data_IF_710926382527
#
_entry.id   IF_710926382527
#
_cell.length_a   1.000
_cell.length_b   1.000
_cell.length_c   1.000
_cell.angle_alpha   90.00
_cell.angle_beta   90.00
_cell.angle_gamma   90.00
#
_symmetry.space_group_name_H-M   'P 1'
#
loop_
_entity.id
_entity.type
_entity.pdbx_description
1 polymer ?
#
# COMPACT_ATOMS: atom_id res chain seq x y z
N UNK A 1 52.78 8.24 -7.33
CA UNK A 1 52.14 9.18 -8.12
C UNK A 1 50.93 9.07 -8.36
N UNK A 2 49.72 8.28 -7.75
CA UNK A 2 49.00 9.31 -7.66
C UNK A 2 47.98 9.89 -9.01
N UNK A 3 46.74 9.44 -8.88
CA UNK A 3 45.20 9.72 -9.00
C UNK A 3 44.27 8.95 -9.52
N UNK A 4 43.81 8.05 -8.98
CA UNK A 4 42.21 7.74 -9.25
C UNK A 4 41.69 8.38 -8.44
N UNK A 5 41.34 9.41 -8.48
CA UNK A 5 39.86 10.47 -7.77
C UNK A 5 38.94 9.62 -8.16
N UNK A 6 38.64 9.39 -6.84
CA UNK A 6 36.70 8.65 -7.07
C UNK A 6 35.73 9.46 -7.11
N UNK A 7 35.11 9.28 -8.21
CA UNK A 7 33.82 9.83 -8.50
C UNK A 7 32.86 9.43 -7.65
N UNK A 8 32.67 10.11 -6.08
CA UNK A 8 31.47 10.02 -5.59
C UNK A 8 30.58 10.27 -6.21
N UNK A 9 29.40 9.76 -6.41
CA UNK A 9 27.84 9.90 -7.25
C UNK A 9 27.46 10.68 -6.02
N UNK A 10 27.04 11.54 -5.80
CA UNK A 10 25.94 12.56 -5.21
C UNK A 10 24.92 11.84 -5.72
N UNK A 11 24.28 10.99 -5.35
CA UNK A 11 22.65 10.89 -5.45
C UNK A 11 22.20 12.07 -4.46
N UNK A 12 22.12 13.47 -5.24
CA UNK A 12 20.94 14.17 -4.92
C UNK A 12 19.30 13.77 -5.10
N UNK A 13 18.81 13.79 -3.92
CA UNK A 13 17.53 13.25 -3.76
C UNK A 13 16.86 14.21 -4.64
N UNK A 14 16.20 13.97 -5.66
CA UNK A 14 15.56 14.68 -6.78
C UNK A 14 14.10 14.28 -6.00
N UNK A 15 13.56 15.18 -5.52
CA UNK A 15 11.97 15.54 -5.24
C UNK A 15 11.86 16.00 -7.07
N UNK A 16 10.84 15.35 -7.84
CA UNK A 16 10.57 15.90 -9.23
C UNK A 16 10.42 17.58 -8.94
N UNK A 17 11.22 18.35 -9.78
CA UNK A 17 11.01 19.78 -9.37
C UNK A 17 9.42 20.70 -10.22
N UNK A 18 8.78 19.86 -10.61
CA UNK A 18 7.31 19.76 -10.76
C UNK A 18 6.31 19.80 -9.96
N UNK A 19 6.85 19.17 -8.87
CA UNK A 19 6.07 18.48 -7.64
C UNK A 19 5.93 20.32 -6.59
N UNK A 20 7.47 20.49 -6.47
CA UNK A 20 7.86 21.83 -5.99
C UNK A 20 7.08 23.24 -6.55
N UNK A 21 6.37 23.31 -7.74
CA UNK A 21 5.95 23.75 -8.79
C UNK A 21 4.66 24.03 -7.91
N UNK A 22 4.17 23.25 -8.07
CA UNK A 22 2.88 22.99 -7.56
C UNK A 22 2.54 23.43 -6.16
N UNK A 23 3.39 22.81 -5.20
CA UNK A 23 2.93 23.22 -3.43
C UNK A 23 2.99 24.71 -3.30
N UNK A 24 3.85 25.63 -4.10
CA UNK A 24 4.06 27.27 -4.04
C UNK A 24 2.74 27.73 -4.58
N UNK A 25 1.73 27.31 -4.93
CA UNK A 25 0.62 27.78 -5.43
C UNK A 25 -0.95 27.33 -4.38
N UNK A 26 -0.46 26.81 -3.20
CA UNK A 26 -1.52 26.60 -1.95
C UNK A 26 -1.46 27.93 -1.44
N UNK A 27 -2.60 28.20 -1.26
CA UNK A 27 -2.59 29.48 -0.36
C UNK A 27 -2.52 29.11 1.11
N UNK A 28 -1.09 29.94 1.39
CA UNK A 28 -0.49 29.41 3.23
C UNK A 28 -0.13 27.95 3.05
N UNK A 29 0.57 28.05 1.80
CA UNK A 29 1.09 26.21 2.50
C UNK A 29 2.75 26.65 3.02
N UNK A 30 3.09 26.07 3.95
CA UNK A 30 4.24 26.23 4.79
C UNK A 30 5.32 26.34 3.76
N UNK A 31 6.56 26.79 4.09
CA UNK A 31 8.10 26.65 3.15
C UNK A 31 8.04 24.90 3.18
N UNK A 32 8.55 24.00 2.49
CA UNK A 32 8.91 23.11 2.42
C UNK A 32 9.51 22.34 3.57
N UNK A 33 9.67 21.49 4.42
CA UNK A 33 10.45 21.06 5.38
C UNK A 33 11.48 20.24 4.48
N UNK A 34 12.84 20.97 5.17
CA UNK A 34 13.96 19.73 5.11
C UNK A 34 13.68 18.43 4.74
N UNK A 35 13.96 17.79 3.96
CA UNK A 35 13.79 16.01 3.88
C UNK A 35 13.95 15.80 5.36
N UNK A 36 15.10 15.86 5.95
CA UNK A 36 15.59 15.39 7.35
C UNK A 36 14.97 15.95 8.55
N UNK A 37 13.94 16.83 8.18
CA UNK A 37 13.05 17.36 9.54
C UNK A 37 11.28 17.13 9.30
N UNK A 38 10.92 16.02 8.30
CA UNK A 38 9.78 15.50 7.72
C UNK A 38 9.70 14.27 9.38
N UNK A 39 8.18 14.71 9.32
CA UNK A 39 7.95 13.85 11.06
C UNK A 39 5.98 13.59 10.43
N UNK A 40 5.73 12.42 11.27
CA UNK A 40 4.53 12.08 11.07
C UNK A 40 3.58 13.19 10.80
N UNK A 41 3.57 14.40 12.00
CA UNK A 41 2.56 16.01 12.02
C UNK A 41 2.51 16.28 10.28
N UNK A 42 3.99 16.53 9.56
CA UNK A 42 4.31 16.81 8.12
C UNK A 42 3.37 15.94 7.37
N UNK A 43 3.08 14.43 7.46
CA UNK A 43 2.55 13.50 6.44
C UNK A 43 1.37 13.52 6.72
N UNK A 44 0.49 13.76 7.64
CA UNK A 44 -0.56 14.08 8.11
C UNK A 44 -1.05 14.88 7.63
N UNK A 45 -0.47 15.94 8.21
CA UNK A 45 -1.26 17.33 7.51
C UNK A 45 -1.47 17.17 5.92
N UNK A 46 -0.19 16.60 5.45
CA UNK A 46 -0.88 16.24 3.59
C UNK A 46 -1.38 15.39 3.38
N UNK A 47 -1.51 14.24 4.03
CA UNK A 47 -2.83 13.42 4.08
C UNK A 47 -4.09 14.12 3.93
N UNK A 48 -4.57 14.87 4.94
CA UNK A 48 -5.38 15.77 5.47
C UNK A 48 -5.81 16.85 4.37
N UNK A 49 -4.61 17.28 3.59
CA UNK A 49 -5.13 18.36 2.54
C UNK A 49 -5.39 17.41 1.23
N UNK A 50 -5.25 16.60 0.93
CA UNK A 50 -5.38 15.42 0.02
C UNK A 50 -6.96 14.85 0.23
N UNK A 51 -7.02 14.63 1.35
CA UNK A 51 -8.52 14.40 1.51
C UNK A 51 -9.57 15.37 0.96
N UNK A 52 -9.09 16.48 1.97
CA UNK A 52 -10.17 17.78 1.10
C UNK A 52 -10.60 17.97 -0.03
N UNK A 53 -9.39 17.61 -0.89
CA UNK A 53 -9.26 17.85 -2.36
C UNK A 53 -9.73 17.07 -2.91
N UNK A 54 -9.85 15.39 -2.25
CA UNK A 54 -11.04 14.25 -2.99
C UNK A 54 -11.83 14.70 -2.65
N UNK A 55 -12.14 15.42 -1.50
CA UNK A 55 -13.70 15.87 -1.02
C UNK A 55 -14.14 16.81 -2.15
N UNK A 56 -13.27 18.11 -2.65
CA UNK A 56 -13.89 18.66 -3.68
C UNK A 56 -14.08 17.91 -5.08
N UNK A 57 -13.40 17.03 -5.35
CA UNK A 57 -13.37 16.36 -6.39
C UNK A 57 -14.82 15.02 -6.45
N UNK A 58 -15.15 14.91 -5.13
CA UNK A 58 -16.07 14.02 -5.14
C UNK A 58 -17.03 14.55 -4.98
N UNK A 59 -17.38 16.11 -4.80
CA UNK A 59 -18.49 16.51 -4.48
C UNK A 59 -18.95 17.01 -6.12
N UNK A 60 -18.38 17.21 -6.78
CA UNK A 60 -18.43 17.55 -8.14
C UNK A 60 -19.15 16.39 -8.89
N UNK A 61 -18.47 15.20 -8.25
CA UNK A 61 -19.10 13.88 -8.90
C UNK A 61 -20.40 13.72 -8.56
N UNK A 62 -20.43 13.95 -7.63
CA UNK A 62 -22.05 13.69 -6.97
C UNK A 62 -21.76 12.48 -6.21
N UNK A 63 -20.71 12.33 -6.08
CA UNK A 63 -20.41 11.31 -5.07
C UNK A 63 -20.85 11.00 -3.77
N UNK A 64 -21.90 9.86 -3.11
CA UNK A 64 -21.44 10.22 -1.83
C UNK A 64 -20.68 10.41 -0.92
N UNK A 65 -20.23 11.08 0.37
CA UNK A 65 -19.05 10.77 1.04
C UNK A 65 -18.82 9.35 1.94
N UNK A 66 -18.18 9.20 1.94
CA UNK A 66 -17.47 7.81 3.07
C UNK A 66 -16.89 8.92 4.64
N UNK A 67 -17.24 8.37 5.89
CA UNK A 67 -16.39 8.79 6.92
C UNK A 67 -15.89 7.89 7.45
N UNK A 68 -15.97 6.67 7.03
CA UNK A 68 -15.29 5.41 8.25
C UNK A 68 -14.69 4.49 7.28
N UNK A 69 -13.85 3.78 8.09
CA UNK A 69 -13.01 3.06 7.41
C UNK A 69 -13.45 1.45 8.13
N UNK A 70 -13.71 0.39 7.19
CA UNK A 70 -14.00 -0.91 7.27
C UNK A 70 -12.76 -1.52 8.36
N UNK A 71 -11.88 -1.02 8.38
CA UNK A 71 -10.59 -1.42 9.11
C UNK A 71 -10.53 -0.24 10.13
N UNK A 72 -9.95 -0.90 11.27
CA UNK A 72 -8.86 -0.48 12.61
C UNK A 72 -7.56 -0.93 12.85
N UNK A 73 -6.72 0.52 12.71
CA UNK A 73 -5.43 -0.22 13.06
C UNK A 73 -4.70 0.80 14.45
N UNK A 74 -3.89 -0.44 14.29
CA UNK A 74 -3.20 -0.02 15.98
C UNK A 74 -1.16 0.13 15.79
N UNK A 75 -0.71 0.74 16.03
CA UNK A 75 1.10 0.37 16.00
C UNK A 75 1.31 0.40 14.95
N UNK A 76 0.87 1.11 13.86
CA UNK A 76 1.14 1.22 12.30
C UNK A 76 2.69 1.60 12.24
N UNK A 77 3.57 1.46 11.79
CA UNK A 77 5.17 1.48 11.43
C UNK A 77 5.39 2.48 9.98
N UNK A 78 6.14 3.44 9.66
CA UNK A 78 6.49 4.24 8.37
C UNK A 78 6.23 3.47 7.12
N UNK A 79 6.72 1.82 7.13
CA UNK A 79 6.69 1.37 5.66
C UNK A 79 5.15 1.18 5.58
N UNK A 80 4.54 0.70 6.71
CA UNK A 80 2.72 0.72 5.89
C UNK A 80 2.19 2.22 5.57
N UNK A 81 2.30 2.90 6.27
CA UNK A 81 2.13 3.98 5.72
C UNK A 81 2.31 4.41 4.43
N UNK A 82 3.70 4.11 4.13
CA UNK A 82 4.47 4.62 2.67
C UNK A 82 3.44 3.19 1.24
N UNK A 83 3.48 2.33 2.03
CA UNK A 83 2.73 0.85 1.09
C UNK A 83 0.88 1.67 1.32
N UNK A 84 0.67 2.31 2.15
CA UNK A 84 -1.13 3.06 1.70
C UNK A 84 -0.60 3.91 1.32
N UNK A 85 0.44 5.00 1.07
CA UNK A 85 0.31 6.17 0.53
C UNK A 85 0.31 5.51 -1.23
N UNK A 86 1.57 4.42 -1.78
CA UNK A 86 1.93 4.31 -2.96
C UNK A 86 0.19 3.63 -3.47
N UNK A 87 -0.52 2.97 -2.75
CA UNK A 87 -1.74 2.15 -3.24
C UNK A 87 -2.83 3.74 -3.32
N UNK A 88 -2.67 4.56 -2.36
CA UNK A 88 -3.74 5.58 -2.90
C UNK A 88 -2.95 6.27 -4.18
N UNK A 89 -1.91 6.42 -4.43
CA UNK A 89 -1.40 6.97 -5.63
C UNK A 89 -2.01 6.17 -6.45
N UNK A 90 -1.55 4.90 -6.89
CA UNK A 90 -2.28 4.51 -7.92
C UNK A 90 -3.75 4.11 -8.21
N UNK A 91 -4.43 4.42 -6.93
CA UNK A 91 -6.08 5.04 -7.55
C UNK A 91 -6.43 5.94 -7.47
N UNK A 92 -5.46 6.56 -7.48
CA UNK A 92 -5.45 8.47 -7.84
C UNK A 92 -4.74 8.31 -9.38
N UNK A 93 -4.08 7.93 -9.77
CA UNK A 93 -3.71 7.65 -11.39
C UNK A 93 -4.83 6.96 -12.31
N UNK A 94 -5.39 6.06 -11.50
CA UNK A 94 -6.58 4.77 -11.96
C UNK A 94 -7.85 6.18 -12.53
N UNK A 95 -8.34 7.06 -11.48
CA UNK A 95 -9.29 7.88 -10.95
C UNK A 95 -8.94 9.01 -12.28
N UNK A 96 -7.38 9.70 -12.33
CA UNK A 96 -7.34 10.70 -13.47
C UNK A 96 -7.45 9.97 -15.07
N UNK A 97 -7.01 8.66 -15.20
CA UNK A 97 -7.24 7.52 -16.40
C UNK A 97 -8.93 7.85 -16.92
N UNK A 98 -9.79 7.81 -15.78
CA UNK A 98 -11.48 7.55 -15.77
C UNK A 98 -11.75 8.72 -16.47
N UNK A 99 -11.51 9.90 -15.53
CA UNK A 99 -12.13 11.11 -16.08
C UNK A 99 -11.26 12.21 -17.44
N UNK A 100 -10.15 11.57 -17.58
CA UNK A 100 -9.70 12.65 -18.50
C UNK A 100 -9.16 11.65 -19.59
N UNK A 101 -9.29 10.13 -19.40
CA UNK A 101 -8.96 9.23 -20.89
C UNK A 101 -7.39 9.43 -20.77
N UNK A 102 -6.70 10.27 -20.11
CA UNK A 102 -5.16 10.23 -20.38
C UNK A 102 -4.67 9.38 -19.05
N UNK A 103 -3.75 8.68 -19.58
CA UNK A 103 -2.88 8.11 -18.43
C UNK A 103 -2.00 8.97 -18.50
N UNK A 104 -1.23 9.43 -16.95
CA UNK A 104 -0.41 9.88 -16.58
C UNK A 104 0.98 8.82 -16.84
N UNK A 105 1.98 10.07 -17.49
CA UNK A 105 3.53 8.86 -16.93
C UNK A 105 3.89 8.73 -15.69
N UNK A 106 4.41 7.29 -16.20
CA UNK A 106 4.73 6.73 -14.42
C UNK A 106 5.70 7.50 -13.62
N UNK A 107 5.37 8.18 -12.84
CA UNK A 107 6.08 9.09 -12.21
C UNK A 107 7.12 7.99 -11.46
N UNK A 108 8.29 8.30 -11.22
CA UNK A 108 9.36 7.68 -10.59
C UNK A 108 9.11 7.68 -9.43
N UNK A 109 8.41 6.91 -8.59
CA UNK A 109 8.10 6.84 -7.21
C UNK A 109 9.60 6.59 -6.29
N UNK A 110 9.45 7.33 -5.08
CA UNK A 110 11.25 6.89 -4.68
C UNK A 110 11.01 5.50 -4.56
N UNK A 111 12.14 4.93 -4.73
CA UNK A 111 12.94 3.62 -4.85
C UNK A 111 12.46 2.82 -3.28
N UNK A 112 11.71 1.67 -3.44
CA UNK A 112 11.37 1.27 -2.02
C UNK A 112 12.60 0.80 -0.59
N UNK A 113 12.89 1.93 0.06
CA UNK A 113 14.58 1.59 0.71
C UNK A 113 13.56 0.73 1.99
N UNK A 114 15.22 -0.18 2.36
CA UNK A 114 14.82 -0.92 3.54
C UNK A 114 14.34 -0.10 4.81
N UNK A 115 14.84 1.14 4.86
CA UNK A 115 14.40 1.79 5.82
C UNK A 115 13.39 2.99 5.63
N UNK A 116 12.20 3.10 5.32
CA UNK A 116 11.39 4.08 4.93
C UNK A 116 11.07 4.82 6.23
N UNK A 117 11.34 6.19 5.85
CA UNK A 117 10.70 7.42 6.65
C UNK A 117 9.77 7.79 6.28
N UNK A 118 9.15 9.16 7.38
CA UNK A 118 8.22 9.77 7.22
C UNK A 118 8.49 10.71 5.67
N UNK A 119 9.54 10.99 5.45
CA UNK A 119 9.74 11.75 4.24
C UNK A 119 9.35 10.95 2.85
N UNK A 120 9.82 9.81 3.08
CA UNK A 120 9.70 8.98 1.79
C UNK A 120 7.66 9.07 1.43
N UNK A 121 7.54 8.92 2.64
CA UNK A 121 5.48 8.90 2.75
C UNK A 121 5.39 10.42 2.09
N UNK A 122 5.99 11.20 2.77
CA UNK A 122 5.53 12.46 2.19
C UNK A 122 5.28 12.77 0.71
N UNK A 123 6.33 12.49 0.14
CA UNK A 123 7.15 12.29 -1.22
C UNK A 123 5.73 11.63 -2.49
N UNK A 124 5.39 10.24 -1.64
CA UNK A 124 4.26 9.67 -2.52
C UNK A 124 3.08 10.48 -2.56
N UNK A 125 2.37 11.04 -1.15
CA UNK A 125 1.76 11.88 -1.21
C UNK A 125 1.29 12.98 -2.00
N UNK A 126 2.79 13.50 -2.16
CA UNK A 126 2.97 15.06 -2.81
C UNK A 126 2.54 14.94 -4.15
N UNK A 127 3.63 13.85 -4.91
CA UNK A 127 3.16 12.95 -6.48
C UNK A 127 1.73 13.29 -6.10
N UNK A 128 1.41 12.43 -5.10
CA UNK A 128 -0.26 11.88 -5.42
C UNK A 128 -1.10 13.37 -5.75
N UNK A 129 -1.12 14.37 -4.67
CA UNK A 129 -1.51 15.90 -4.49
C UNK A 129 -0.98 16.10 -5.98
N UNK A 130 -0.76 16.82 -6.88
CA UNK A 130 0.07 17.08 -8.10
C UNK A 130 -0.73 16.63 -9.18
N UNK A 131 -1.15 15.06 -8.96
CA UNK A 131 -1.81 14.60 -9.83
C UNK A 131 -3.17 14.61 -9.58
N UNK A 132 -3.65 15.13 -8.87
CA UNK A 132 -5.28 15.12 -8.03
C UNK A 132 -5.57 16.67 -8.49
N UNK A 133 -4.96 17.41 -8.68
CA UNK A 133 -4.40 18.84 -8.92
C UNK A 133 -4.82 19.20 -10.66
N UNK A 134 -4.17 18.04 -11.43
CA UNK A 134 -4.34 17.99 -12.77
C UNK A 134 -5.92 17.79 -13.12
N UNK A 135 -6.22 16.83 -12.23
CA UNK A 135 -7.42 16.19 -12.07
C UNK A 135 -8.40 17.81 -11.96
N UNK A 136 -8.08 18.52 -11.31
CA UNK A 136 -9.02 19.55 -10.61
C UNK A 136 -9.14 20.85 -11.87
N UNK A 137 -7.60 20.80 -12.24
CA UNK A 137 -8.00 21.56 -13.51
C UNK A 137 -8.57 21.38 -14.98
N UNK A 138 -8.67 20.21 -15.49
CA UNK A 138 -9.20 19.17 -15.95
C UNK A 138 -10.84 19.82 -15.89
N UNK A 139 -11.38 20.18 -14.89
CA UNK A 139 -13.01 19.85 -14.26
C UNK A 139 -12.77 21.30 -14.10
N UNK A 140 -11.95 22.48 -14.16
CA UNK A 140 -12.29 23.89 -13.59
C UNK A 140 -12.63 23.98 -12.26
N UNK A 141 -12.33 22.73 -11.09
CA UNK A 141 -11.99 23.37 -9.99
C UNK A 141 -10.69 24.16 -9.61
N UNK A 142 -11.24 25.38 -9.43
CA UNK A 142 -10.61 26.38 -9.00
C UNK A 142 -10.19 26.21 -7.20
N UNK A 143 -10.83 25.97 -6.49
CA UNK A 143 -11.02 26.55 -5.29
C UNK A 143 -9.88 25.10 -4.50
N UNK A 144 -8.75 25.46 -4.40
CA UNK A 144 -8.16 24.72 -3.11
C UNK A 144 -8.18 25.25 -1.85
N UNK A 145 -8.00 23.94 -1.08
CA UNK A 145 -7.99 23.93 0.20
C UNK A 145 -6.80 24.64 1.09
N UNK A 146 -7.28 24.87 2.35
CA UNK A 146 -5.85 25.47 2.77
C UNK A 146 -5.44 24.63 3.32
N UNK A 147 -4.05 24.55 3.39
CA UNK A 147 -2.56 23.56 4.26
C UNK A 147 -3.40 23.65 5.63
N UNK A 148 -3.49 22.54 6.20
CA UNK A 148 -3.76 22.14 7.66
C UNK A 148 -2.59 22.44 8.70
N UNK A 149 -3.26 23.28 9.76
CA UNK A 149 -2.31 23.21 10.77
C UNK A 149 -1.76 21.75 11.20
N UNK A 150 -0.24 21.99 11.80
CA UNK A 150 0.15 20.76 12.26
C UNK A 150 -0.01 20.46 13.41
N UNK A 151 -0.21 19.20 13.83
CA UNK A 151 -0.80 18.88 15.14
C UNK A 151 0.15 18.23 15.90
N UNK A 152 0.42 18.81 16.38
CA UNK A 152 1.71 17.62 17.89
C UNK A 152 0.91 16.43 18.11
N UNK A 153 1.99 15.35 18.64
CA UNK A 153 2.06 14.08 19.01
C UNK A 153 1.13 13.37 17.83
N UNK A 154 1.79 13.25 16.79
CA UNK A 154 0.93 12.90 15.43
C UNK A 154 1.68 11.35 15.69
N UNK A 155 1.15 10.27 15.53
CA UNK A 155 1.40 8.84 15.08
C UNK A 155 1.56 8.12 13.44
N UNK A 156 2.48 7.39 13.03
CA UNK A 156 2.50 6.92 11.91
C UNK A 156 0.91 6.16 11.47
N UNK A 157 0.05 5.78 12.95
CA UNK A 157 -1.30 5.19 12.90
C UNK A 157 -2.25 5.86 12.63
N UNK A 158 -2.04 7.33 12.98
CA UNK A 158 -2.69 8.35 12.77
C UNK A 158 -2.69 8.53 11.11
N UNK A 159 -1.61 8.79 10.66
CA UNK A 159 -1.14 9.11 9.11
C UNK A 159 -2.44 7.96 8.55
N UNK A 160 -1.99 6.69 8.99
CA UNK A 160 -2.57 5.18 8.17
C UNK A 160 -3.62 5.16 8.04
N UNK A 161 -4.60 5.56 9.34
CA UNK A 161 -6.11 5.96 9.84
C UNK A 161 -6.24 6.83 8.88
N UNK A 162 -6.11 8.09 8.57
CA UNK A 162 -6.32 8.93 7.26
C UNK A 162 -6.55 8.28 5.79
N UNK A 163 -5.53 8.30 5.80
CA UNK A 163 -5.56 7.60 3.96
C UNK A 163 -6.39 6.49 3.75
N UNK A 164 -6.52 5.10 5.01
CA UNK A 164 -7.56 4.15 5.20
C UNK A 164 -9.12 5.24 4.41
N UNK A 165 -9.55 5.63 5.36
CA UNK A 165 -11.08 6.80 4.91
C UNK A 165 -10.18 7.07 3.18
N UNK A 166 -9.53 8.23 3.17
CA UNK A 166 -9.51 8.57 1.75
C UNK A 166 -9.03 7.52 -0.04
N UNK A 167 -8.68 6.50 0.63
CA UNK A 167 -8.65 5.44 -0.31
C UNK A 167 -9.97 4.86 -0.53
N UNK A 168 -10.70 4.39 0.69
CA UNK A 168 -12.28 4.26 0.73
C UNK A 168 -13.08 5.21 -0.15
N UNK A 169 -12.94 6.36 0.29
CA UNK A 169 -13.67 7.43 -0.56
C UNK A 169 -13.28 7.01 -2.20
N UNK A 170 -11.88 7.08 -2.72
CA UNK A 170 -11.42 7.10 -3.69
C UNK A 170 -12.13 5.83 -4.75
N UNK A 171 -11.81 4.59 -4.05
CA UNK A 171 -12.79 3.97 -4.84
C UNK A 171 -13.89 4.15 -5.06
N UNK A 172 -14.68 4.46 -4.57
CA UNK A 172 -16.12 4.90 -4.84
C UNK A 172 -15.87 5.65 -5.90
N UNK A 173 -15.10 6.48 -5.79
CA UNK A 173 -15.05 7.24 -7.25
C UNK A 173 -14.45 6.96 -8.56
N UNK A 174 -14.36 5.75 -8.15
CA UNK A 174 -13.98 4.93 -9.64
C UNK A 174 -14.92 4.15 -10.22
N UNK A 175 -16.11 4.60 -10.69
CA UNK A 175 -17.65 4.43 -10.81
C UNK A 175 -16.82 3.56 -12.76
N UNK A 176 -16.49 4.33 -13.32
CA UNK A 176 -16.44 3.54 -15.12
C UNK A 176 -14.96 2.31 -14.93
N UNK A 177 -14.21 2.53 -13.64
CA UNK A 177 -13.44 1.24 -13.88
C UNK A 177 -12.95 0.89 -12.44
N UNK A 178 -13.95 0.16 -11.54
CA UNK A 178 -13.82 -0.32 -10.45
C UNK A 178 -12.90 -1.05 -10.15
N UNK A 179 -12.10 -1.38 -9.08
CA UNK A 179 -11.78 -3.08 -9.11
C UNK A 179 -12.59 -3.91 -9.02
N UNK A 180 -11.62 -4.75 -9.58
CA UNK A 180 -12.75 -6.23 -9.96
C UNK A 180 -11.62 -7.35 -9.27
N UNK A 181 -12.32 -8.19 -8.62
CA UNK A 181 -11.91 -9.59 -8.73
C UNK A 181 -10.58 -10.25 -9.36
N UNK A 182 -10.45 -9.65 -10.61
CA UNK A 182 -9.06 -9.99 -11.54
C UNK A 182 -7.99 -8.62 -11.11
N UNK A 183 -8.33 -7.88 -10.56
CA UNK A 183 -7.15 -6.64 -9.61
C UNK A 183 -6.55 -7.71 -8.56
N UNK A 184 -7.92 -7.75 -8.04
CA UNK A 184 -7.45 -8.89 -6.35
C UNK A 184 -7.05 -10.08 -6.90
N UNK A 185 -7.19 -10.94 -7.58
CA UNK A 185 -6.32 -12.09 -7.88
C UNK A 185 -4.92 -11.90 -8.29
N UNK A 186 -4.75 -10.88 -9.20
CA UNK A 186 -3.85 -10.61 -9.52
C UNK A 186 -2.55 -9.95 -8.38
N UNK A 187 -3.08 -9.47 -7.44
CA UNK A 187 -2.69 -8.96 -6.12
C UNK A 187 -2.19 -10.03 -5.29
N UNK A 188 -3.30 -10.88 -5.45
CA UNK A 188 -2.65 -11.90 -3.81
C UNK A 188 -2.08 -12.73 -4.90
N UNK A 189 -1.81 -13.17 -6.50
CA UNK A 189 -1.28 -13.82 -6.96
C UNK A 189 0.40 -13.50 -6.88
N UNK A 190 1.30 -11.97 -6.77
CA UNK A 190 1.91 -11.69 -6.10
C UNK A 190 2.01 -11.34 -5.21
N UNK A 191 1.35 -11.57 -4.00
CA UNK A 191 1.56 -12.21 -2.61
C UNK A 191 1.97 -13.42 -2.33
N UNK A 192 1.09 -14.32 -3.08
CA UNK A 192 1.44 -15.49 -3.50
C UNK A 192 3.20 -16.11 -4.28
N UNK A 193 3.16 -15.35 -4.84
CA UNK A 193 4.97 -15.47 -5.65
C UNK A 193 6.22 -14.88 -4.47
N UNK A 194 5.64 -13.67 -3.51
CA UNK A 194 6.53 -13.35 -2.55
C UNK A 194 6.24 -14.64 -1.74
N UNK A 195 5.36 -15.48 -1.38
CA UNK A 195 5.29 -16.40 -0.19
C UNK A 195 6.24 -17.44 -0.95
N UNK A 196 6.04 -18.13 -1.80
CA UNK A 196 6.88 -19.26 -2.58
C UNK A 196 8.28 -19.00 -2.29
N UNK A 197 8.88 -17.67 -2.49
CA UNK A 197 10.11 -17.43 -2.48
C UNK A 197 10.54 -17.30 -0.68
N UNK A 198 10.36 -16.62 -0.15
CA UNK A 198 9.97 -17.02 1.00
C UNK A 198 9.86 -18.86 1.83
N UNK A 199 9.13 -19.54 1.65
CA UNK A 199 9.20 -20.68 1.22
C UNK A 199 10.30 -21.38 0.64
N UNK A 200 10.60 -20.69 0.02
CA UNK A 200 11.95 -21.94 -1.32
C UNK A 200 13.04 -21.68 0.14
N UNK A 201 12.88 -20.78 0.67
CA UNK A 201 14.23 -20.17 1.59
C UNK A 201 14.18 -21.53 2.65
N UNK A 202 13.62 -22.29 2.82
CA UNK A 202 13.99 -23.37 4.18
C UNK A 202 13.81 -24.81 3.03
N UNK A 203 14.62 -25.69 3.46
CA UNK A 203 14.65 -26.86 3.11
C UNK A 203 13.81 -27.81 3.55
N UNK A 204 13.41 -28.94 2.43
CA UNK A 204 12.42 -29.45 2.48
C UNK A 204 10.83 -29.31 2.88
N UNK A 205 10.46 -28.08 2.94
CA UNK A 205 8.95 -27.70 2.89
C UNK A 205 8.32 -28.20 1.71
N UNK A 206 7.41 -29.28 1.67
CA UNK A 206 6.57 -29.67 0.93
C UNK A 206 5.56 -28.80 0.23
N UNK A 207 5.47 -28.46 -0.92
CA UNK A 207 4.61 -27.57 -1.67
C UNK A 207 3.57 -28.03 -1.82
N UNK A 208 2.44 -27.51 -1.26
CA UNK A 208 0.74 -27.34 -1.18
C UNK A 208 0.10 -27.51 -2.17
N UNK A 209 -1.16 -28.72 -1.79
CA UNK A 209 -1.89 -28.78 -3.14
C UNK A 209 -2.77 -27.68 -3.39
N UNK A 210 -2.85 -27.11 -4.49
CA UNK A 210 -3.91 -26.08 -4.97
C UNK A 210 -5.62 -26.60 -4.02
N UNK A 211 -5.72 -26.11 -3.82
CA UNK A 211 -7.18 -25.91 -3.09
C UNK A 211 -8.77 -26.59 -3.97
N UNK A 212 -9.37 -26.87 -3.90
CA UNK A 212 -10.90 -27.47 -5.37
C UNK A 212 -11.07 -25.93 -5.12
N UNK A 213 -11.63 -25.49 -6.40
CA UNK A 213 -12.54 -24.28 -6.77
C UNK A 213 -14.05 -24.24 -6.15
N UNK A 214 -14.49 -23.50 -4.72
CA UNK A 214 -15.61 -24.05 -4.09
C UNK A 214 -16.53 -22.57 -5.30
N UNK A 215 -17.24 -22.39 -5.78
CA UNK A 215 -18.68 -21.78 -6.10
C UNK A 215 -19.13 -21.22 -5.50
N UNK A 216 -19.68 -20.17 -5.58
CA UNK A 216 -20.60 -18.84 -4.86
C UNK A 216 -19.86 -18.60 -3.51
N UNK A 217 -19.02 -18.54 -4.18
CA UNK A 217 -18.45 -17.50 -3.06
C UNK A 217 -18.13 -15.81 -2.97
N UNK A 218 -18.01 -15.10 -2.36
CA UNK A 218 -18.60 -13.49 -2.45
C UNK A 218 -17.64 -12.73 -2.12
N UNK A 219 -17.64 -11.41 -2.29
CA UNK A 219 -16.37 -10.44 -1.78
C UNK A 219 -16.03 -10.73 -0.86
N UNK A 220 -16.96 -10.63 0.47
CA UNK A 220 -17.20 -10.92 1.72
C UNK A 220 -16.55 -11.84 2.45
N UNK A 221 -17.09 -12.69 1.20
CA UNK A 221 -15.79 -14.12 1.99
C UNK A 221 -14.70 -14.47 1.99
N UNK A 222 -14.33 -13.76 0.61
CA UNK A 222 -13.12 -13.31 0.60
C UNK A 222 -12.19 -12.19 1.06
N UNK A 223 -12.43 -11.18 1.80
CA UNK A 223 -12.23 -10.39 2.85
C UNK A 223 -12.42 -11.00 4.46
N UNK A 224 -12.71 -11.57 4.83
CA UNK A 224 -13.27 -12.59 5.70
C UNK A 224 -11.95 -13.51 5.84
N UNK A 225 -11.27 -13.91 4.77
CA UNK A 225 -10.24 -14.89 4.85
C UNK A 225 -9.05 -13.91 4.55
N UNK A 226 -9.14 -12.85 4.15
CA UNK A 226 -8.10 -12.17 3.82
C UNK A 226 -7.59 -11.62 5.12
N UNK A 227 -8.48 -11.38 6.21
CA UNK A 227 -8.44 -11.11 7.78
C UNK A 227 -7.58 -12.36 8.29
N UNK A 228 -8.11 -13.67 8.26
CA UNK A 228 -7.56 -14.76 9.00
C UNK A 228 -6.27 -14.88 8.13
N UNK A 229 -5.67 -14.73 6.60
CA UNK A 229 -4.44 -14.50 6.43
C UNK A 229 -3.72 -13.54 7.34
N UNK A 230 -3.99 -12.20 7.01
CA UNK A 230 -2.98 -11.10 7.80
C UNK A 230 -2.60 -11.67 9.10
N UNK A 231 -3.63 -12.39 10.06
CA UNK A 231 -3.28 -12.70 11.03
C UNK A 231 -1.89 -13.45 10.95
N UNK A 232 -1.99 -14.92 10.12
CA UNK A 232 -1.26 -16.41 10.54
C UNK A 232 0.24 -14.96 9.68
N UNK A 233 0.47 -13.97 9.03
CA UNK A 233 1.15 -13.16 8.66
C UNK A 233 2.07 -12.66 10.11
N UNK A 234 1.12 -11.96 10.89
CA UNK A 234 1.57 -11.11 11.83
C UNK A 234 2.02 -11.91 13.25
N UNK A 235 1.56 -13.47 12.85
CA UNK A 235 2.36 -14.32 13.93
C UNK A 235 3.75 -14.58 13.66
N UNK A 236 3.88 -14.85 12.17
CA UNK A 236 5.38 -15.14 11.39
C UNK A 236 6.27 -14.21 11.27
N UNK A 237 5.77 -12.77 11.44
CA UNK A 237 6.52 -11.69 11.96
C UNK A 237 6.78 -11.71 13.28
N UNK A 238 6.15 -11.56 13.96
CA UNK A 238 6.01 -11.83 15.43
C UNK A 238 6.92 -12.87 15.68
N UNK A 239 6.92 -13.87 15.40
CA UNK A 239 8.15 -15.25 15.66
C UNK A 239 9.62 -14.60 15.10
N UNK A 240 9.39 -14.02 13.72
CA UNK A 240 10.61 -13.47 13.35
C UNK A 240 11.71 -12.20 13.96
N UNK A 241 10.45 -11.36 15.21
CA UNK A 241 11.09 -10.40 15.91
C UNK A 241 10.64 -9.33 15.00
N UNK A 242 9.83 -9.50 14.20
CA UNK A 242 9.25 -7.87 13.48
C UNK A 242 8.25 -7.73 13.77
N UNK A 243 8.51 -6.38 13.75
CA UNK A 243 6.95 -5.43 14.21
C UNK A 243 6.45 -5.18 13.02
N UNK A 244 4.54 -5.27 13.04
CA UNK A 244 3.50 -5.45 12.56
C UNK A 244 2.43 -4.48 12.79
N UNK A 245 1.75 -3.92 12.35
CA UNK A 245 0.37 -3.38 12.87
C UNK A 245 -0.40 -4.17 13.34
N UNK A 246 -1.44 -3.99 14.25
CA UNK A 246 -2.73 -5.11 14.89
C UNK A 246 -3.86 -4.01 13.52
N UNK A 247 -4.52 -5.49 13.40
CA UNK A 247 -5.90 -4.97 12.22
C UNK A 247 -6.85 -5.81 13.18
N UNK A 248 -7.61 -4.72 13.41
CA UNK A 248 -9.19 -5.36 13.62
C UNK A 248 -9.86 -4.64 12.36
N UNK A 249 -11.07 -5.55 11.71
CA UNK A 249 -12.38 -5.39 11.14
C UNK A 249 -13.60 -5.48 11.51
N UNK A 250 -14.51 -4.56 10.78
CA UNK A 250 -15.93 -4.68 11.25
C UNK A 250 -16.33 -5.61 9.97
N UNK A 251 -16.58 -6.87 9.96
CA UNK A 251 -17.88 -7.08 8.34
C UNK A 251 -18.66 -6.39 7.97
N UNK A 252 -18.72 -5.85 6.89
CA UNK A 252 -19.77 -5.69 6.55
C UNK A 252 -20.63 -6.52 5.63
N UNK A 253 -22.04 -6.41 5.02
CA UNK A 253 -22.36 -7.03 4.14
C UNK A 253 -22.24 -6.75 2.57
N UNK A 254 -21.93 -5.50 2.55
CA UNK A 254 -22.05 -4.65 1.39
C UNK A 254 -20.50 -4.62 0.93
N UNK A 255 -19.47 -5.62 1.29
CA UNK A 255 -18.04 -5.30 0.93
C UNK A 255 -18.10 -5.54 -0.63
N UNK A 256 -17.09 -4.02 -1.07
CA UNK A 256 -17.14 -4.39 -2.95
C UNK A 256 -15.68 -4.80 -3.34
N UNK A 257 -14.86 -5.33 -4.12
CA UNK A 257 -13.79 -5.55 -4.52
C UNK A 257 -12.84 -4.78 -4.48
N UNK A 258 -12.66 -3.64 -4.11
CA UNK A 258 -12.11 -2.68 -4.05
C UNK A 258 -11.39 -2.65 -2.56
N UNK A 259 -12.38 -3.06 -1.69
CA UNK A 259 -12.44 -3.11 0.11
C UNK A 259 -11.15 -3.76 -0.29
N UNK A 260 -11.68 -5.51 -0.85
CA UNK A 260 -10.70 -6.82 -0.78
C UNK A 260 -9.58 -6.29 -1.05
N UNK A 261 -9.45 -5.81 -2.25
CA UNK A 261 -7.67 -4.96 -3.08
C UNK A 261 -7.33 -4.20 -1.71
N UNK A 262 -7.75 -3.52 -1.05
CA UNK A 262 -6.89 -2.75 -0.05
C UNK A 262 -6.15 -3.65 0.66
N UNK A 263 -7.25 -4.51 1.70
CA UNK A 263 -6.35 -5.16 2.60
C UNK A 263 -5.39 -6.44 1.54
N UNK A 264 -5.62 -6.89 0.51
CA UNK A 264 -4.68 -7.83 -0.50
C UNK A 264 -3.48 -7.02 -0.52
N UNK A 265 -3.41 -5.65 -0.99
CA UNK A 265 -2.14 -4.84 -1.03
C UNK A 265 -1.74 -4.56 0.50
N UNK A 266 -1.96 -4.47 1.40
CA UNK A 266 -1.63 -4.86 2.87
C UNK A 266 -0.71 -6.18 3.18
N UNK A 267 -1.55 -7.43 3.09
CA UNK A 267 -0.94 -8.22 2.73
C UNK A 267 -0.19 -9.18 1.90
N UNK A 268 0.43 -8.34 0.64
CA UNK A 268 1.50 -8.56 -0.37
C UNK A 268 2.86 -7.12 0.10
N UNK A 269 2.33 -6.44 0.94
CA UNK A 269 3.62 -5.31 1.09
C UNK A 269 3.92 -6.00 2.12
N UNK A 270 3.10 -6.67 4.04
CA UNK A 270 3.55 -7.14 4.64
C UNK A 270 4.93 -8.53 4.30
N UNK A 271 4.66 -9.26 3.10
CA UNK A 271 5.23 -10.12 2.20
C UNK A 271 6.74 -9.81 1.32
N UNK A 272 6.17 -8.61 0.85
CA UNK A 272 7.66 -8.03 -0.02
C UNK A 272 8.52 -7.66 1.24
N UNK A 273 7.94 -6.96 2.27
CA UNK A 273 8.58 -6.82 3.68
C UNK A 273 9.82 -7.90 4.04
N UNK A 274 8.56 -9.38 4.49
CA UNK A 274 9.45 -10.04 5.35
C UNK A 274 9.86 -10.89 4.53
N UNK A 275 9.90 -11.00 2.76
CA UNK A 275 10.77 -11.63 1.82
C UNK A 275 12.11 -10.76 1.81
N UNK A 276 12.10 -9.27 2.28
CA UNK A 276 13.69 -8.83 1.97
C UNK A 276 14.52 -9.06 2.70
N UNK A 277 13.84 -9.63 3.84
CA UNK A 277 14.57 -10.07 5.06
C UNK A 277 15.01 -11.66 5.20
N UNK A 278 14.43 -12.23 4.37
CA UNK A 278 14.57 -13.74 4.69
C UNK A 278 15.42 -14.04 3.16
N UNK A 279 15.24 -13.76 1.78
CA UNK A 279 15.66 -14.10 0.94
C UNK A 279 17.20 -13.17 0.32
N UNK A 280 17.98 -13.91 0.36
CA UNK A 280 18.82 -12.85 -1.08
C UNK A 280 18.52 -12.21 -2.47
N UNK A 281 18.46 -11.30 -2.14
CA UNK A 281 17.61 -10.23 -3.37
C UNK A 281 17.77 -10.97 -4.75
N UNK A 282 16.32 -11.45 -4.64
CA UNK A 282 15.99 -11.89 -6.23
C UNK A 282 14.74 -10.82 -6.66
N UNK A 283 15.20 -9.75 -7.39
CA UNK A 283 13.94 -9.16 -8.16
C UNK A 283 12.56 -9.45 -7.78
N UNK A 284 11.50 -9.20 -7.71
CA UNK A 284 10.03 -9.91 -7.55
C UNK A 284 9.48 -9.07 -8.38
N UNK A 285 8.77 -10.17 -9.16
CA UNK A 285 7.51 -9.45 -9.95
C UNK A 285 6.48 -9.16 -10.15
N UNK A 286 5.59 -8.51 -10.27
CA UNK A 286 4.45 -8.54 -10.00
C UNK A 286 3.17 -9.31 -10.92
N UNK A 287 2.24 -10.00 -10.62
CA UNK A 287 1.75 -10.94 -11.56
C UNK A 287 1.32 -10.39 -12.16
N UNK A 288 1.08 -11.21 -13.57
CA UNK A 288 0.32 -10.63 -15.21
C UNK A 288 -0.93 -10.76 -14.51
N UNK A 289 -1.74 -10.12 -15.27
CA UNK A 289 -3.21 -9.90 -15.62
C UNK A 289 -3.86 -11.29 -15.60
N UNK A 290 -4.58 -11.83 -14.96
CA UNK A 290 -5.35 -12.89 -15.30
C UNK A 290 -6.95 -13.04 -16.07
N UNK A 291 -7.08 -12.31 -16.67
CA UNK A 291 -7.81 -12.21 -17.33
C UNK A 291 -9.63 -12.38 -16.47
N UNK A 292 -10.51 -12.30 -16.59
CA UNK A 292 -11.56 -12.37 -16.27
C UNK A 292 -11.52 -13.42 -15.24
N UNK A 293 -11.81 -13.09 -13.57
CA UNK A 293 -11.90 -13.90 -12.49
C UNK A 293 -13.11 -13.36 -11.47
N UNK A 294 -13.95 -14.62 -11.11
CA UNK A 294 -14.82 -14.57 -10.05
C UNK A 294 -14.37 -14.54 -8.59
N UNK A 295 -15.37 -14.25 -7.44
CA UNK A 295 -14.97 -14.21 -5.81
C UNK A 295 -14.25 -15.61 -5.68
N UNK A 296 -14.73 -16.80 -6.20
CA UNK A 296 -14.49 -18.02 -6.24
C UNK A 296 -13.41 -18.22 -6.80
N UNK A 297 -12.68 -17.67 -7.60
CA UNK A 297 -11.28 -18.25 -7.83
C UNK A 297 -10.46 -17.27 -7.24
N UNK A 298 -10.83 -15.99 -6.47
CA UNK A 298 -9.53 -15.28 -5.49
C UNK A 298 -9.73 -16.01 -4.28
N UNK A 299 -10.87 -16.65 -3.61
CA UNK A 299 -11.19 -17.20 -2.32
C UNK A 299 -9.88 -18.44 -2.39
N UNK A 300 -9.88 -19.54 -4.01
CA UNK A 300 -8.96 -20.06 -4.04
C UNK A 300 -7.52 -20.06 -4.22
N UNK A 301 -7.41 -19.06 -4.90
CA UNK A 301 -6.17 -18.25 -4.47
C UNK A 301 -5.50 -17.85 -3.17
N UNK A 302 -6.36 -17.43 -2.60
CA UNK A 302 -6.57 -17.07 -1.05
C UNK A 302 -5.91 -17.83 -0.24
N UNK A 303 -6.50 -18.88 -0.33
CA UNK A 303 -7.22 -20.50 0.56
C UNK A 303 -5.38 -21.14 0.39
N UNK A 304 -5.04 -21.21 -1.16
CA UNK A 304 -3.51 -21.61 -1.49
C UNK A 304 -2.20 -20.84 -0.47
N UNK A 305 -2.46 -19.48 -1.04
CA UNK A 305 -1.81 -18.44 -0.04
C UNK A 305 -1.49 -18.84 1.45
N UNK A 306 -3.12 -18.93 1.91
CA UNK A 306 -2.76 -18.97 3.45
C UNK A 306 -2.17 -20.43 4.24
N UNK A 307 -2.37 -21.82 3.24
CA UNK A 307 -1.81 -22.71 3.20
C UNK A 307 -0.41 -23.31 3.25
N UNK A 308 0.25 -22.21 1.97
CA UNK A 308 2.01 -22.30 2.28
C UNK A 308 2.04 -21.54 4.17
N UNK A 309 1.46 -20.22 4.17
CA UNK A 309 1.78 -19.12 5.20
C UNK A 309 1.35 -20.02 6.37
N UNK A 310 0.90 -21.01 6.62
CA UNK A 310 0.72 -21.82 7.64
C UNK A 310 1.84 -23.06 8.39
N UNK A 311 1.76 -23.47 6.85
CA UNK A 311 3.33 -24.18 7.36
C UNK A 311 4.87 -23.76 7.63
N UNK A 312 4.74 -22.04 6.92
CA UNK A 312 6.03 -21.02 7.27
C UNK A 312 5.86 -20.89 8.55
N UNK A 313 4.62 -20.77 9.35
CA UNK A 313 3.87 -20.67 10.71
C UNK A 313 4.80 -21.61 11.62
N UNK A 314 4.13 -22.69 11.02
CA UNK A 314 4.74 -24.35 12.09
C UNK A 314 5.94 -24.32 11.76
N UNK A 315 6.25 -24.23 11.31
CA UNK A 315 8.00 -24.14 11.14
C UNK A 315 8.78 -23.00 11.79
N UNK A 316 8.75 -22.00 12.09
CA UNK A 316 9.07 -20.95 12.40
C UNK A 316 8.54 -20.78 14.22
N UNK A 317 7.60 -21.37 14.46
CA UNK A 317 7.34 -21.68 15.74
C UNK A 317 7.45 -22.92 16.82
N UNK A 318 8.48 -23.81 16.05
CA UNK A 318 8.52 -25.16 16.74
C UNK A 318 9.89 -24.72 17.06
N UNK A 319 10.37 -24.76 18.44
CA UNK A 319 11.46 -24.27 19.10
C UNK A 319 13.28 -24.76 17.92
N UNK A 320 14.08 -23.71 18.01
CA UNK A 320 14.99 -24.24 17.08
C UNK A 320 15.70 -25.04 17.51
N UNK A 321 15.92 -26.22 16.12
CA UNK A 321 17.20 -26.45 16.52
C UNK A 321 17.84 -25.75 15.16
N UNK A 322 18.81 -24.60 15.96
CA UNK A 322 19.49 -23.61 15.14
C UNK A 322 19.11 -22.46 15.09
N UNK A 323 19.65 -21.38 15.79
CA UNK A 323 19.34 -19.84 15.57
C UNK A 323 19.30 -19.06 14.07
N UNK A 324 18.69 -18.78 13.57
CA UNK A 324 19.11 -17.68 12.30
C UNK A 324 20.20 -17.20 12.10
N UNK A 325 21.20 -16.64 13.48
CA UNK A 325 22.47 -15.76 12.98
C UNK A 325 23.44 -16.86 12.36
N UNK A 326 23.73 -18.13 11.93
CA UNK A 326 24.80 -18.80 11.09
C UNK A 326 24.54 -18.77 9.78
N UNK A 327 24.09 -18.12 9.08
CA UNK A 327 24.65 -18.01 7.70
C UNK A 327 25.47 -17.30 7.20
N UNK A 328 26.86 -17.18 6.65
CA UNK A 328 27.65 -16.86 6.30
C UNK A 328 27.29 -15.83 5.62
#
# INVERSE_FOLDING_TARGET
>A
MNRYLGLFFLILFLIPLKAFASWQDHENAPPLPATEHIRPKHVYALASLLAEEIESVRYLMGITKINDSLLQVVDAEPREVYFQAVNLYGKINRLHHNLTARSLADHDLPAIQQNIRPADVWGVLAVTLDQLDEIKDEYGISTHSPFPDLREKILPTDVYQSLLVTIRQTNQMLEERPYTHSDVYQEISTALYCTLNIYNSFPGMPIQKQPVLQPGKTATDVFIELIYTYQTIRNIMRASGLKTLELSATPSPNIKPGDVYDLAVLITSELKFLHSKVASQKTLHDAAYPGIQFPSHVFQRLTYLHKHLHVIQEKMLKPPHRTWEQQP
#
